data_IF_434638348951
#
_entry.id   IF_434638348951
#
_cell.length_a   1.000
_cell.length_b   1.000
_cell.length_c   1.000
_cell.angle_alpha   90.00
_cell.angle_beta   90.00
_cell.angle_gamma   90.00
#
_symmetry.space_group_name_H-M   'P 1'
#
loop_
_entity.id
_entity.type
_entity.pdbx_description
1 polymer ?
#
# COMPACT_ATOMS: atom_id res chain seq x y z
N UNK A 1 10.95 12.28 -1.44
CA UNK A 1 10.27 11.37 -1.43
C UNK A 1 10.66 10.29 -2.42
N UNK A 2 10.93 9.06 -2.25
CA UNK A 2 11.33 7.97 -3.29
C UNK A 2 9.99 7.97 -4.16
N UNK A 3 10.78 7.85 -5.10
CA UNK A 3 9.43 7.36 -6.44
C UNK A 3 8.89 6.70 -6.40
N UNK A 4 7.67 6.60 -6.82
CA UNK A 4 6.70 5.64 -7.52
C UNK A 4 7.46 5.12 -9.21
N UNK A 5 7.67 3.85 -9.19
CA UNK A 5 8.18 3.24 -10.47
C UNK A 5 7.41 2.98 -11.59
N UNK A 6 5.93 3.06 -11.35
CA UNK A 6 4.99 2.64 -12.20
C UNK A 6 3.97 3.94 -12.29
N UNK A 7 4.38 5.10 -11.81
CA UNK A 7 3.03 5.80 -11.64
C UNK A 7 3.07 6.51 -13.10
N UNK A 8 3.41 6.88 -14.00
CA UNK A 8 3.56 7.05 -15.56
C UNK A 8 3.39 6.17 -16.48
N UNK A 9 2.42 4.69 -15.60
CA UNK A 9 1.95 3.88 -16.46
C UNK A 9 0.39 4.57 -16.09
N UNK A 10 -0.27 5.32 -15.34
CA UNK A 10 -1.28 5.13 -15.04
C UNK A 10 -1.50 6.83 -15.08
N UNK A 11 -0.91 7.72 -15.14
CA UNK A 11 -0.82 9.39 -15.60
C UNK A 11 0.07 9.87 -15.79
N UNK A 12 -0.37 10.51 -16.73
CA UNK A 12 0.84 11.46 -17.55
C UNK A 12 1.32 12.61 -16.46
N UNK A 13 2.91 12.14 -16.27
CA UNK A 13 3.80 12.99 -15.93
C UNK A 13 4.03 14.92 -16.49
N UNK A 14 3.90 15.78 -15.43
CA UNK A 14 4.39 17.17 -15.89
C UNK A 14 5.35 16.52 -16.91
N UNK A 15 5.43 17.18 -17.72
CA UNK A 15 6.51 17.79 -18.64
C UNK A 15 7.39 16.31 -19.31
N UNK A 16 6.25 15.47 -19.51
CA UNK A 16 6.46 13.87 -20.48
C UNK A 16 7.40 13.47 -19.38
N UNK A 17 7.47 13.36 -17.90
CA UNK A 17 9.02 12.72 -17.42
C UNK A 17 7.98 11.18 -17.22
N UNK A 18 9.04 10.52 -17.34
CA UNK A 18 8.76 9.24 -17.39
C UNK A 18 9.41 8.76 -15.76
N UNK A 19 8.11 8.18 -15.37
CA UNK A 19 8.89 7.36 -13.68
C UNK A 19 9.84 6.46 -13.81
N UNK A 20 10.29 5.49 -14.65
CA UNK A 20 10.90 4.92 -15.14
C UNK A 20 12.44 5.21 -15.59
N UNK A 21 12.70 6.65 -16.46
CA UNK A 21 13.94 7.05 -16.09
C UNK A 21 14.42 7.81 -15.12
N UNK A 22 13.22 8.32 -14.45
CA UNK A 22 13.27 9.05 -12.85
C UNK A 22 14.39 8.35 -12.33
N UNK A 23 13.58 7.44 -12.04
CA UNK A 23 14.63 5.38 -10.92
C UNK A 23 15.80 5.36 -11.62
N UNK A 24 15.86 5.69 -13.08
CA UNK A 24 17.29 4.57 -13.83
C UNK A 24 18.42 5.78 -13.64
N UNK A 25 18.22 7.14 -13.46
CA UNK A 25 19.10 8.13 -13.12
C UNK A 25 19.74 8.62 -11.45
N UNK A 26 18.42 8.09 -10.84
CA UNK A 26 18.84 7.93 -9.20
C UNK A 26 20.68 7.29 -8.91
N UNK A 27 20.95 8.11 -8.24
CA UNK A 27 22.51 8.00 -7.49
C UNK A 27 21.87 6.89 -6.44
N UNK A 28 22.88 5.47 -6.48
CA UNK A 28 23.09 4.46 -5.13
C UNK A 28 23.24 4.52 -3.54
N UNK A 29 22.46 4.46 -3.06
CA UNK A 29 21.13 3.41 -2.86
C UNK A 29 20.03 3.51 -3.60
N UNK A 30 19.47 2.92 -4.29
CA UNK A 30 18.39 3.39 -4.72
C UNK A 30 16.93 3.19 -3.88
N UNK A 31 15.95 3.80 -3.18
CA UNK A 31 15.20 3.23 -2.68
C UNK A 31 13.55 3.74 -3.92
N UNK A 32 12.97 2.57 -4.23
CA UNK A 32 12.04 2.48 -5.59
C UNK A 32 10.82 2.39 -4.45
N UNK A 33 9.22 2.65 -5.18
CA UNK A 33 8.28 2.17 -4.85
C UNK A 33 7.56 1.54 -5.51
N UNK A 34 6.91 0.55 -5.71
CA UNK A 34 5.72 0.37 -6.60
C UNK A 34 4.43 -0.72 -5.49
N UNK A 35 3.37 -0.95 -7.02
CA UNK A 35 2.44 -1.28 -6.87
C UNK A 35 2.10 -2.84 -7.80
N UNK A 36 3.33 -2.43 -9.07
CA UNK A 36 3.45 -3.92 -9.73
C UNK A 36 2.95 -5.41 -8.99
N UNK A 37 2.15 -6.27 -9.81
CA UNK A 37 2.11 -7.80 -9.17
C UNK A 37 3.63 -8.10 -9.40
N UNK A 38 4.12 -9.72 -9.17
CA UNK A 38 5.14 -10.18 -9.17
C UNK A 38 5.33 -10.32 -10.59
N UNK A 39 4.34 -10.88 -11.29
CA UNK A 39 4.19 -10.97 -12.69
C UNK A 39 4.62 -9.86 -13.66
N UNK A 40 4.19 -8.64 -13.15
CA UNK A 40 5.19 -7.23 -14.02
C UNK A 40 5.86 -6.66 -13.39
N UNK A 41 6.78 -7.80 -12.74
CA UNK A 41 8.45 -6.83 -12.37
C UNK A 41 9.50 -7.36 -13.63
N UNK A 42 10.09 -6.45 -13.96
CA UNK A 42 11.06 -6.87 -14.85
C UNK A 42 11.63 -8.09 -14.62
N UNK A 43 12.33 -8.81 -15.75
CA UNK A 43 12.78 -10.22 -15.58
C UNK A 43 14.28 -10.10 -14.99
N UNK A 44 15.01 -9.32 -15.34
CA UNK A 44 15.68 -8.72 -14.55
C UNK A 44 16.32 -8.83 -12.89
N UNK A 45 15.04 -8.46 -12.41
CA UNK A 45 14.66 -8.62 -11.16
C UNK A 45 14.99 -9.73 -10.66
N UNK A 46 14.72 -10.95 -10.88
CA UNK A 46 15.31 -12.15 -10.48
C UNK A 46 16.61 -12.32 -10.42
N UNK A 47 17.55 -12.02 -11.75
CA UNK A 47 19.26 -11.73 -11.49
C UNK A 47 19.60 -10.90 -10.11
N UNK A 48 18.77 -10.06 -10.41
CA UNK A 48 19.99 -8.86 -9.04
C UNK A 48 18.98 -9.30 -7.96
N UNK A 49 18.04 -9.83 -7.58
CA UNK A 49 17.51 -9.90 -6.46
C UNK A 49 17.56 -8.85 -5.52
N UNK A 50 17.06 -7.63 -5.58
CA UNK A 50 16.91 -6.23 -4.96
C UNK A 50 16.15 -6.68 -3.66
N UNK A 51 16.91 -6.44 -2.15
CA UNK A 51 16.10 -5.96 -1.04
C UNK A 51 14.57 -5.75 -1.53
N UNK A 52 13.57 -6.57 -1.18
CA UNK A 52 11.75 -5.68 -1.52
C UNK A 52 11.31 -6.47 -0.08
N UNK A 53 10.67 -5.12 0.38
CA UNK A 53 9.47 -5.23 1.40
C UNK A 53 7.96 -5.16 0.67
N UNK A 54 7.25 -6.53 1.07
CA UNK A 54 6.16 -6.47 0.87
C UNK A 54 5.13 -6.24 1.62
N UNK A 55 3.48 -5.45 1.91
CA UNK A 55 2.96 -5.07 2.95
C UNK A 55 1.82 -5.65 1.87
N UNK A 56 1.16 -6.53 2.53
CA UNK A 56 -0.43 -6.98 2.64
C UNK A 56 -1.06 -6.28 3.88
N UNK A 57 -2.36 -6.79 3.39
CA UNK A 57 -3.55 -5.80 4.65
C UNK A 57 -5.09 -6.61 4.24
N UNK A 58 -5.51 -6.32 5.46
CA UNK A 58 -6.86 -6.97 5.26
C UNK A 58 -7.76 -6.59 4.09
N UNK A 59 -8.65 -7.27 3.50
CA UNK A 59 -8.83 -6.59 2.01
C UNK A 59 -9.99 -5.84 1.94
N UNK A 60 -11.19 -5.61 3.01
CA UNK A 60 -12.21 -4.98 3.50
C UNK A 60 -11.48 -3.82 3.47
N UNK A 61 -10.52 -3.71 4.74
CA UNK A 61 -9.80 -2.54 5.16
C UNK A 61 -8.91 -1.71 4.23
N UNK A 62 -8.48 -2.97 2.68
CA UNK A 62 -8.06 -2.24 1.49
C UNK A 62 -9.12 -1.51 0.87
N UNK A 63 -10.14 -1.97 0.94
CA UNK A 63 -11.31 -1.86 -0.48
C UNK A 63 -11.95 -0.56 -0.08
N UNK A 64 -12.12 -0.25 1.24
CA UNK A 64 -12.41 1.04 1.91
C UNK A 64 -11.21 2.02 1.77
N UNK A 65 -10.34 1.77 2.16
CA UNK A 65 -8.86 2.92 2.29
C UNK A 65 -8.55 3.01 0.84
N UNK A 66 -8.83 2.52 -0.67
CA UNK A 66 -8.61 2.59 -1.80
C UNK A 66 -10.15 3.90 -2.29
N UNK A 67 -11.26 3.33 -1.44
CA UNK A 67 -12.38 4.44 -2.37
C UNK A 67 -12.18 5.76 -1.52
N UNK A 68 -11.74 5.37 -0.17
CA UNK A 68 -11.28 7.16 0.01
C UNK A 68 -10.35 7.76 -0.94
N UNK A 69 -9.12 6.84 -1.29
CA UNK A 69 -7.98 7.52 -2.26
C UNK A 69 -8.24 7.54 -2.92
N UNK A 70 -9.24 6.94 -3.84
CA UNK A 70 -9.58 7.51 -5.14
C UNK A 70 -10.87 8.43 -5.67
N UNK A 71 -11.52 8.81 -4.50
CA UNK A 71 -11.97 9.99 -4.23
C UNK A 71 -11.52 11.24 -3.97
N UNK A 72 -10.50 10.66 -3.50
CA UNK A 72 -9.94 12.57 -3.25
C UNK A 72 -8.86 12.78 -4.61
N UNK A 73 -8.81 11.77 -5.65
CA UNK A 73 -8.26 12.29 -6.27
C UNK A 73 -9.07 12.38 -7.83
N UNK A 74 -9.84 11.08 -8.53
CA UNK A 74 -10.44 10.85 -9.91
C UNK A 74 -11.96 10.06 -9.68
N UNK A 75 -12.06 9.88 -8.28
CA UNK A 75 -13.64 8.78 -8.55
C UNK A 75 -14.79 10.00 -8.01
N UNK A 76 -15.76 9.77 -8.60
CA UNK A 76 -17.01 10.32 -7.83
C UNK A 76 -18.51 9.56 -7.77
N UNK A 77 -18.56 8.17 -7.94
CA UNK A 77 -19.29 7.35 -7.44
C UNK A 77 -19.73 7.12 -6.09
N UNK A 78 -20.20 6.07 -5.92
CA UNK A 78 -20.68 6.12 -4.67
C UNK A 78 -19.66 5.22 -4.03
N UNK A 79 -19.62 4.61 -2.67
CA UNK A 79 -18.18 3.58 -1.92
C UNK A 79 -19.15 2.28 -2.26
N UNK A 80 -20.72 1.92 -2.25
CA UNK A 80 -21.04 0.56 -2.60
C UNK A 80 -21.06 0.30 -4.23
N UNK A 81 -21.10 1.50 -5.17
CA UNK A 81 -20.35 1.04 -6.28
C UNK A 81 -18.70 1.02 -6.66
N UNK A 82 -18.18 1.91 -5.65
CA UNK A 82 -16.71 1.38 -5.76
C UNK A 82 -16.39 0.17 -5.08
N UNK A 83 -16.97 -0.47 -4.16
CA UNK A 83 -16.35 -1.63 -3.69
C UNK A 83 -16.73 -3.06 -4.32
N UNK A 84 -18.43 -3.12 -5.23
CA UNK A 84 -18.49 -3.89 -6.22
C UNK A 84 -17.50 -3.59 -7.40
N UNK A 85 -17.05 -2.74 -7.87
CA UNK A 85 -15.80 -2.60 -8.47
C UNK A 85 -14.69 -2.72 -8.86
N UNK A 86 -14.33 -2.78 -7.60
CA UNK A 86 -13.03 -3.79 -6.71
C UNK A 86 -13.02 -4.71 -6.67
N UNK A 87 -14.29 -5.28 -6.88
CA UNK A 87 -14.28 -7.16 -6.76
C UNK A 87 -14.84 -7.50 -8.05
N UNK A 88 -14.49 -7.03 -9.01
CA UNK A 88 -14.81 -7.36 -10.29
C UNK A 88 -13.49 -6.75 -10.75
N UNK A 89 -12.09 -6.78 -10.26
CA UNK A 89 -11.02 -6.67 -10.88
C UNK A 89 -11.44 -5.28 -11.58
N UNK A 90 -11.94 -4.08 -11.11
CA UNK A 90 -11.74 -2.81 -12.39
C UNK A 90 -11.48 -1.83 -11.47
N UNK A 91 -10.38 -2.00 -10.74
CA UNK A 91 -9.33 -1.12 -10.11
C UNK A 91 -7.91 -1.29 -10.76
N UNK A 92 -7.48 -0.56 -10.28
CA UNK A 92 -5.71 -0.24 -10.38
C UNK A 92 -5.36 -1.45 -9.80
N UNK A 93 -4.28 -2.06 -10.46
CA UNK A 93 -3.15 -3.37 -9.73
C UNK A 93 -3.87 -4.06 -9.32
N UNK A 94 -5.48 -4.54 -9.56
CA UNK A 94 -6.16 -5.64 -9.79
C UNK A 94 -5.77 -7.15 -10.29
N UNK A 95 -5.98 -8.28 -10.83
CA UNK A 95 -6.51 -9.06 -9.19
C UNK A 95 -5.86 -8.84 -7.88
N UNK A 96 -6.57 -8.68 -6.58
CA UNK A 96 -6.05 -8.18 -5.12
C UNK A 96 -5.55 -9.65 -4.87
N UNK A 97 -6.25 -10.26 -4.62
CA UNK A 97 -6.26 -12.04 -4.38
C UNK A 97 -4.47 -12.67 -5.30
N UNK A 98 -4.63 -12.51 -6.37
CA UNK A 98 -3.73 -12.98 -7.20
C UNK A 98 -2.34 -11.83 -6.86
N UNK A 99 -2.42 -11.05 -6.69
CA UNK A 99 -1.34 -9.77 -6.41
C UNK A 99 -0.49 -10.39 -4.60
N UNK A 100 -1.76 -10.42 -3.68
CA UNK A 100 -1.27 -11.02 -2.17
C UNK A 100 -0.88 -12.52 -2.60
N UNK A 101 -1.31 -13.15 -3.21
CA UNK A 101 -1.13 -14.89 -3.25
C UNK A 101 0.70 -14.64 -3.73
N UNK A 102 0.42 -14.19 -5.17
CA UNK A 102 1.74 -13.84 -5.85
C UNK A 102 3.68 -13.45 -4.76
N UNK A 103 3.40 -12.48 -4.29
CA UNK A 103 4.47 -11.89 -3.10
C UNK A 103 4.30 -12.69 -1.88
N UNK A 104 2.92 -13.59 -1.39
CA UNK A 104 3.17 -14.47 0.00
C UNK A 104 3.80 -15.96 -0.47
N UNK A 105 3.92 -16.48 -2.20
CA UNK A 105 4.87 -17.11 -2.30
C UNK A 105 6.04 -17.58 -2.09
N UNK A 106 6.23 -15.49 -2.25
CA UNK A 106 7.65 -15.63 -1.98
C UNK A 106 8.55 -15.25 -0.69
N UNK A 107 7.43 -15.50 0.28
CA UNK A 107 8.10 -15.28 1.72
C UNK A 107 9.40 -15.79 1.94
N UNK A 108 9.45 -16.78 1.65
CA UNK A 108 10.56 -17.69 1.44
C UNK A 108 12.36 -17.34 0.87
N UNK A 109 11.94 -16.51 0.25
CA UNK A 109 12.95 -15.47 -0.54
C UNK A 109 13.76 -14.96 0.48
N UNK A 110 15.51 -14.58 0.82
CA UNK A 110 15.97 -14.35 1.25
C UNK A 110 16.15 -12.89 1.21
N UNK A 111 15.47 -11.76 -0.13
CA UNK A 111 15.54 -10.81 -0.69
C UNK A 111 14.16 -10.16 -0.75
N UNK A 112 13.15 -10.93 0.01
CA UNK A 112 11.67 -10.79 0.22
C UNK A 112 11.21 -10.30 1.73
N UNK A 113 10.80 -9.50 2.24
CA UNK A 113 10.70 -9.23 3.47
C UNK A 113 9.07 -8.71 3.62
N UNK A 114 8.34 -10.00 3.94
CA UNK A 114 6.68 -9.97 3.87
C UNK A 114 5.97 -9.90 4.96
N UNK A 115 5.33 -8.58 5.03
CA UNK A 115 4.72 -7.93 6.32
C UNK A 115 2.96 -7.77 6.04
N UNK A 116 2.47 -7.72 7.29
CA UNK A 116 1.16 -7.51 7.18
C UNK A 116 0.93 -6.39 7.56
N UNK A 117 0.11 -5.24 7.54
CA UNK A 117 -0.48 -3.69 8.12
C UNK A 117 -1.12 -4.38 9.08
N UNK A 118 -2.00 -5.15 9.82
CA UNK A 118 -2.18 -5.83 10.87
C UNK A 118 -1.07 -6.14 11.85
N UNK A 119 0.54 -6.56 11.23
CA UNK A 119 1.06 -7.08 12.47
C UNK A 119 2.25 -5.93 12.24
N UNK A 120 2.16 -4.92 11.81
CA UNK A 120 3.04 -3.65 12.22
C UNK A 120 1.98 -2.78 12.90
N UNK A 121 1.23 -2.42 12.97
CA UNK A 121 -0.23 -2.23 13.89
C UNK A 121 0.23 -2.66 15.41
N UNK A 122 -0.13 -4.03 15.34
CA UNK A 122 0.07 -4.78 16.65
C UNK A 122 1.83 -4.35 17.32
N UNK A 123 2.67 -4.69 16.70
CA UNK A 123 4.16 -4.65 16.97
C UNK A 123 5.06 -4.24 16.42
N UNK A 124 4.43 -2.91 15.87
CA UNK A 124 5.38 -1.77 15.56
C UNK A 124 6.92 -2.19 15.89
N UNK A 125 7.44 -1.77 17.07
CA UNK A 125 8.71 -2.26 17.67
C UNK A 125 9.07 -3.44 16.85
N UNK A 126 8.70 -4.37 17.42
CA UNK A 126 8.83 -6.03 16.39
C UNK A 126 9.21 -5.48 14.87
N UNK A 127 8.36 -5.12 14.18
CA UNK A 127 8.56 -4.97 12.66
C UNK A 127 9.56 -3.90 12.74
N UNK A 128 10.04 -2.72 13.00
CA UNK A 128 11.07 -2.07 13.25
C UNK A 128 12.39 -2.90 13.53
N UNK A 129 12.46 -3.53 14.26
CA UNK A 129 13.79 -4.70 14.61
C UNK A 129 14.29 -5.54 13.63
N UNK A 130 12.97 -6.32 12.72
CA UNK A 130 12.67 -7.29 11.97
C UNK A 130 13.26 -6.61 10.47
N UNK A 131 12.46 -5.13 10.28
CA UNK A 131 13.03 -4.43 9.08
C UNK A 131 14.94 -4.36 9.16
N UNK A 132 14.90 -3.73 9.82
CA UNK A 132 16.14 -3.32 10.32
C UNK A 132 17.58 -4.57 9.74
N UNK A 133 16.79 -5.80 10.85
CA UNK A 133 17.89 -7.11 10.52
C UNK A 133 17.57 -7.24 9.11
N UNK A 134 16.23 -7.32 8.52
CA UNK A 134 16.30 -7.64 6.79
C UNK A 134 17.42 -6.67 6.13
N UNK A 135 17.85 -5.22 6.78
CA UNK A 135 18.17 -4.43 5.96
C UNK A 135 19.39 -4.68 6.50
N UNK A 136 19.98 -5.33 6.99
CA UNK A 136 21.70 -4.96 7.93
C UNK A 136 22.12 -4.88 8.88
N UNK A 137 21.14 -3.91 9.42
CA UNK A 137 21.49 -2.81 10.22
C UNK A 137 21.03 -3.16 11.68
N UNK A 138 21.63 -2.48 12.88
CA UNK A 138 20.90 -2.71 14.42
C UNK A 138 21.23 -1.15 14.49
N UNK A 139 20.60 -0.79 15.65
CA UNK A 139 20.11 0.36 16.29
C UNK A 139 20.27 0.01 17.74
N UNK A 140 20.24 0.80 18.40
CA UNK A 140 20.37 0.90 19.81
C UNK A 140 18.81 1.18 20.16
N UNK A 141 18.06 0.33 21.18
CA UNK A 141 17.07 0.72 21.87
C UNK A 141 16.53 2.29 21.69
N UNK A 142 17.26 3.25 22.27
CA UNK A 142 16.71 4.38 22.27
C UNK A 142 16.38 4.83 20.94
N UNK A 143 17.59 4.14 20.22
CA UNK A 143 17.17 4.48 18.66
C UNK A 143 15.35 3.84 18.41
N UNK A 144 15.24 3.41 18.45
CA UNK A 144 14.21 2.29 17.86
C UNK A 144 13.31 2.79 18.93
N UNK A 145 13.05 2.98 19.92
CA UNK A 145 12.21 3.97 20.39
C UNK A 145 11.48 5.13 19.97
N UNK A 146 13.15 6.07 19.81
CA UNK A 146 12.62 7.19 19.00
C UNK A 146 12.41 6.59 17.43
N UNK A 147 12.53 6.14 16.91
CA UNK A 147 12.05 5.46 15.92
C UNK A 147 10.31 5.20 15.56
N UNK A 148 10.21 4.44 16.64
CA UNK A 148 8.59 4.11 16.82
C UNK A 148 7.95 5.00 17.14
N UNK A 149 7.93 6.28 17.91
CA UNK A 149 7.31 7.48 18.34
C UNK A 149 7.28 8.54 16.77
N UNK A 150 8.58 8.64 15.82
CA UNK A 150 8.48 8.69 14.91
C UNK A 150 7.29 8.45 13.72
N UNK A 151 7.12 7.23 13.98
CA UNK A 151 6.27 5.90 13.03
C UNK A 151 4.88 5.82 13.49
N UNK A 152 4.63 6.79 14.74
CA UNK A 152 3.48 6.47 15.43
C UNK A 152 2.52 7.43 14.49
N UNK A 153 1.29 6.48 14.36
CA UNK A 153 0.32 7.24 13.18
C UNK A 153 -0.25 8.80 13.64
N UNK A 154 0.29 9.62 14.93
CA UNK A 154 -0.02 10.92 14.90
C UNK A 154 0.76 11.71 14.76
N UNK A 155 2.17 11.32 14.73
CA UNK A 155 3.37 12.01 14.06
C UNK A 155 3.81 11.92 12.56
N UNK A 156 2.65 10.60 11.85
CA UNK A 156 2.83 10.41 11.07
C UNK A 156 1.38 11.50 9.81
N UNK A 157 0.55 11.14 10.53
CA UNK A 157 -0.22 12.43 10.21
C UNK A 157 -0.07 13.58 9.50
N UNK A 158 1.08 14.03 10.33
CA UNK A 158 1.26 15.64 10.57
C UNK A 158 2.73 15.82 9.65
N UNK A 159 3.26 14.79 9.53
CA UNK A 159 4.48 14.58 8.36
C UNK A 159 4.23 15.06 7.35
N UNK A 160 4.73 16.48 6.32
CA UNK A 160 4.69 16.97 5.67
C UNK A 160 5.10 16.15 4.29
N UNK A 161 6.21 15.40 5.01
CA UNK A 161 7.22 14.73 4.27
C UNK A 161 6.95 13.49 3.70
N UNK A 162 6.00 12.61 4.37
CA UNK A 162 4.54 11.74 3.75
C UNK A 162 3.68 11.50 3.96
N UNK A 163 2.50 12.63 4.51
CA UNK A 163 1.40 13.03 3.88
C UNK A 163 0.23 13.22 3.05
N UNK A 164 1.48 13.86 2.14
CA UNK A 164 1.40 14.55 0.32
C UNK A 164 0.03 15.41 0.57
N UNK A 165 -0.19 16.60 1.57
CA UNK A 165 -0.81 17.36 2.14
C UNK A 165 0.14 18.43 1.61
N UNK A 166 0.71 18.94 0.58
CA UNK A 166 1.33 20.32 -0.08
C UNK A 166 0.43 20.30 -1.08
N UNK A 167 0.49 21.69 -1.47
CA UNK A 167 0.14 22.20 -2.52
C UNK A 167 0.67 21.34 -4.14
N UNK A 168 1.64 21.04 -4.32
CA UNK A 168 2.55 20.82 -5.13
C UNK A 168 1.96 18.90 -5.28
N UNK A 169 1.67 18.40 -4.46
CA UNK A 169 1.45 17.25 -4.48
C UNK A 169 -0.11 17.05 -4.64
N UNK A 170 -0.72 18.17 -5.00
CA UNK A 170 -2.51 18.43 -4.96
C UNK A 170 -3.17 18.88 -6.68
N UNK A 171 -1.87 19.12 -7.72
CA UNK A 171 -2.35 19.16 -8.47
C UNK A 171 -2.12 18.41 -10.25
N UNK A 172 -2.29 16.95 -9.28
CA UNK A 172 -2.74 15.87 -10.49
C UNK A 172 -4.21 15.66 -10.54
N UNK A 173 -5.09 16.64 -10.80
CA UNK A 173 -6.60 16.45 -10.95
C UNK A 173 -7.57 15.54 -9.82
N UNK A 174 -6.71 16.35 -8.12
CA UNK A 174 -7.44 15.83 -7.64
C UNK A 174 -8.49 17.85 -7.49
N UNK A 175 -10.10 17.25 -7.29
CA UNK A 175 -10.88 18.90 -7.21
C UNK A 175 -10.14 19.80 -6.46
N UNK A 176 -10.40 21.10 -6.87
CA UNK A 176 -10.18 22.23 -5.79
C UNK A 176 -11.58 22.31 -4.66
N UNK A 177 -10.79 22.21 -4.16
CA UNK A 177 -12.10 22.57 -2.79
C UNK A 177 -11.52 21.95 -1.35
N UNK A 178 -12.22 22.15 -0.03
CA UNK A 178 -11.99 22.00 1.04
C UNK A 178 -12.38 20.71 1.34
N UNK A 179 -10.94 20.06 1.48
CA UNK A 179 -10.71 18.15 2.03
C UNK A 179 -11.54 18.01 3.31
N UNK A 180 -12.57 17.28 3.22
CA UNK A 180 -12.96 16.87 4.64
C UNK A 180 -11.99 16.15 5.64
N UNK A 181 -11.58 16.58 6.49
CA UNK A 181 -10.74 16.01 7.74
C UNK A 181 -10.54 14.18 7.21
N UNK A 182 -11.36 13.90 6.99
CA UNK A 182 -11.29 12.40 6.25
C UNK A 182 -10.88 12.42 5.04
N UNK A 183 -11.08 13.08 4.01
CA UNK A 183 -10.30 12.71 2.58
C UNK A 183 -8.66 13.54 2.63
N UNK A 184 -8.21 12.92 4.18
CA UNK A 184 -6.02 13.22 4.24
C UNK A 184 -5.70 11.76 3.81
N UNK A 185 -4.51 11.39 3.11
CA UNK A 185 -3.75 10.29 2.42
C UNK A 185 -3.82 9.79 3.28
N UNK A 186 -3.20 10.27 4.54
CA UNK A 186 -2.97 9.35 6.09
C UNK A 186 -4.26 9.60 6.81
N UNK A 187 -5.13 8.76 6.18
CA UNK A 187 -6.70 8.97 7.04
C UNK A 187 -6.61 8.67 8.40
N UNK A 188 -7.07 7.54 9.14
CA UNK A 188 -7.61 6.56 10.21
C UNK A 188 -6.95 5.86 10.87
N UNK A 189 -5.60 5.30 9.68
CA UNK A 189 -4.44 4.51 10.74
C UNK A 189 -5.38 2.92 11.98
N UNK A 190 -6.69 2.57 11.56
CA UNK A 190 -7.24 1.78 12.62
C UNK A 190 -7.23 0.59 11.79
N UNK A 191 -7.12 -1.01 12.53
CA UNK A 191 -7.05 -2.43 12.26
C UNK A 191 -8.35 -2.43 11.25
N UNK A 192 -9.42 -2.40 12.56
CA UNK A 192 -10.93 -2.99 11.75
C UNK A 192 -11.68 -1.71 10.94
N UNK A 193 -11.17 -0.64 11.00
CA UNK A 193 -12.01 0.47 10.92
C UNK A 193 -12.90 0.15 9.97
N UNK A 194 -13.01 -0.59 8.57
CA UNK A 194 -13.90 -0.98 7.91
C UNK A 194 -15.32 -1.38 8.36
N UNK A 195 -15.06 -1.82 9.44
CA UNK A 195 -16.45 -2.20 10.28
C UNK A 195 -17.39 -1.37 10.44
N UNK A 196 -16.58 0.03 10.81
CA UNK A 196 -17.67 1.46 10.70
C UNK A 196 -18.22 2.22 9.67
N UNK A 197 -17.70 1.47 8.10
CA UNK A 197 -17.84 2.15 7.26
C UNK A 197 -18.60 0.93 6.05
N UNK A 198 -18.17 0.06 6.05
CA UNK A 198 -19.38 -0.61 5.49
C UNK A 198 -20.36 -1.59 5.78
N UNK A 199 -21.73 -1.75 5.11
CA UNK A 199 -22.61 -2.31 5.92
C UNK A 199 -22.50 -4.02 5.71
N UNK A 200 -23.36 -4.67 6.88
CA UNK A 200 -23.58 -6.20 7.25
C UNK A 200 -23.08 -6.75 5.61
N UNK A 201 -24.01 -6.52 4.75
CA UNK A 201 -24.21 -7.27 3.44
C UNK A 201 -23.03 -6.72 2.45
N UNK A 202 -22.23 -5.49 2.31
CA UNK A 202 -21.30 -5.63 1.51
C UNK A 202 -20.03 -6.12 2.03
N UNK A 203 -20.17 -6.42 3.49
CA UNK A 203 -18.86 -7.19 4.43
C UNK A 203 -19.39 -8.30 3.74
N UNK A 204 -20.36 -9.20 3.55
CA UNK A 204 -20.61 -10.98 3.34
C UNK A 204 -20.22 -10.62 1.97
N UNK A 205 -20.53 -10.15 1.31
CA UNK A 205 -20.50 -10.29 -0.48
C UNK A 205 -18.75 -10.08 -0.76
N UNK A 206 -17.96 -9.22 0.39
CA UNK A 206 -16.55 -9.20 -0.11
C UNK A 206 -15.72 -10.74 0.36
N UNK A 207 -16.57 -11.31 1.31
CA UNK A 207 -16.21 -12.64 2.26
C UNK A 207 -16.32 -13.54 1.35
N UNK A 208 -17.46 -13.53 0.74
CA UNK A 208 -18.04 -14.81 -0.61
C UNK A 208 -17.36 -14.39 -2.14
N UNK A 209 -16.99 -13.36 -1.90
CA UNK A 209 -16.34 -13.12 -3.07
C UNK A 209 -14.40 -13.47 -2.70
N UNK A 210 -13.99 -13.23 -1.74
CA UNK A 210 -12.88 -13.97 -1.62
C UNK A 210 -12.68 -15.34 -1.36
N UNK A 211 -13.85 -16.10 -1.16
CA UNK A 211 -13.68 -17.67 -0.47
C UNK A 211 -14.29 -18.26 -2.16
N UNK A 212 -14.69 -17.23 -3.01
CA UNK A 212 -15.06 -18.01 -4.35
C UNK A 212 -13.99 -17.54 -5.34
N UNK A 213 -12.89 -16.47 -4.71
CA UNK A 213 -11.98 -16.55 -6.32
C UNK A 213 -10.56 -17.37 -5.44
N UNK A 214 -10.66 -17.40 -3.74
CA UNK A 214 -9.43 -18.27 -3.33
C UNK A 214 -9.74 -19.58 -2.30
N UNK A 215 -9.80 -20.90 -3.54
CA UNK A 215 -10.22 -22.08 -2.86
C UNK A 215 -9.57 -22.63 -2.18
N UNK A 216 -8.24 -22.19 -2.07
CA UNK A 216 -7.21 -23.24 -1.05
C UNK A 216 -6.95 -22.31 0.22
N UNK A 217 -7.08 -23.25 1.47
CA UNK A 217 -7.71 -22.63 2.64
C UNK A 217 -6.78 -21.95 3.31
N UNK A 218 -5.19 -22.36 2.97
CA UNK A 218 -4.50 -21.71 3.51
C UNK A 218 -3.90 -20.31 2.95
N UNK A 219 -4.40 -20.40 1.64
CA UNK A 219 -4.25 -18.56 1.14
C UNK A 219 -5.43 -17.85 1.51
N UNK A 220 -6.51 -18.55 2.35
CA UNK A 220 -7.85 -17.97 2.54
C UNK A 220 -7.10 -17.02 3.66
N UNK A 221 -6.49 -17.44 5.11
CA UNK A 221 -5.70 -17.02 5.89
C UNK A 221 -5.23 -15.69 5.62
N UNK A 222 -5.29 -15.59 4.13
CA UNK A 222 -3.76 -14.19 3.76
C UNK A 222 -5.13 -12.88 4.12
N UNK A 223 -6.49 -13.36 3.76
CA UNK A 223 -7.93 -12.42 3.53
C UNK A 223 -9.03 -12.03 4.63
N UNK A 224 -9.10 -13.08 5.17
CA UNK A 224 -10.05 -13.63 6.24
C UNK A 224 -9.77 -13.22 7.25
#
# INVERSE_FOLDING_TARGET
RFPFLDVSLIHDLPNDESSFERVRNMPSPRFIKTHLPVSMLPSHYWKVRPKTVYISRNVKSVAVSYYHHSKNYFYRGTKEEFIRSFMNDLEFYSPIHSHVIGYHSLENCSNILYLSYEEMKRNLRGTIVEVCDFFGRSYSNEQIDQLCEHLSFDSMRVNKACNYEDKADQDDGAPSGEKAPDDQFIRRGLLDGWRDELSPELIEELDKWTRRVVQDEEQLKLFL
#
